data_IF_064992905678
#
_entry.id   IF_064992905678
#
_cell.length_a   1.000
_cell.length_b   1.000
_cell.length_c   1.000
_cell.angle_alpha   90.00
_cell.angle_beta   90.00
_cell.angle_gamma   90.00
#
_symmetry.space_group_name_H-M   'P 1'
#
loop_
_entity.id
_entity.type
_entity.pdbx_description
1 polymer ?
#
# COMPACT_ATOMS: atom_id res chain seq x y z
N UNK A 1 -12.37 -6.52 10.74
CA UNK A 1 -11.01 -7.10 11.66
C UNK A 1 -10.26 -7.85 10.92
N UNK A 2 -9.23 -7.78 10.46
CA UNK A 2 -8.43 -8.85 9.62
C UNK A 2 -8.01 -10.34 9.68
N UNK A 3 -8.59 -10.50 11.00
CA UNK A 3 -8.51 -11.59 11.92
C UNK A 3 -7.17 -12.09 11.99
N UNK A 4 -6.10 -11.63 12.48
CA UNK A 4 -4.82 -12.10 12.29
C UNK A 4 -4.92 -12.14 13.69
N UNK A 5 -3.42 -13.56 13.83
CA UNK A 5 -3.18 -14.31 14.94
C UNK A 5 -2.03 -13.31 15.37
N UNK A 6 -1.58 -13.44 16.88
CA UNK A 6 -0.73 -12.42 16.97
C UNK A 6 0.68 -12.66 16.18
N UNK A 7 0.90 -13.72 16.36
CA UNK A 7 2.04 -14.22 15.21
C UNK A 7 2.02 -13.18 13.56
N UNK A 8 1.30 -13.44 12.97
CA UNK A 8 0.67 -12.49 12.30
C UNK A 8 0.82 -10.52 12.68
N UNK A 9 0.62 -10.17 13.74
CA UNK A 9 0.57 -9.19 13.90
C UNK A 9 1.67 -8.57 14.02
N UNK A 10 3.00 -9.31 15.05
CA UNK A 10 3.66 -9.35 15.07
C UNK A 10 4.78 -9.06 14.00
N UNK A 11 4.36 -9.32 12.70
CA UNK A 11 5.23 -9.10 11.33
C UNK A 11 4.01 -8.15 10.60
N UNK A 12 3.30 -7.42 10.83
CA UNK A 12 2.59 -6.62 10.59
C UNK A 12 2.80 -5.29 10.78
N UNK A 13 2.90 -4.05 9.66
CA UNK A 13 3.17 -3.00 9.96
C UNK A 13 2.09 -1.91 10.16
N UNK A 14 1.81 -1.51 10.82
CA UNK A 14 0.25 -0.30 10.65
C UNK A 14 1.14 0.92 10.32
N UNK A 15 0.98 0.92 8.89
CA UNK A 15 1.59 2.72 8.61
C UNK A 15 0.22 3.66 8.37
N UNK A 16 0.03 4.65 8.65
CA UNK A 16 -1.01 5.24 9.13
C UNK A 16 -0.51 6.66 9.20
N UNK A 17 -2.14 7.54 8.67
CA UNK A 17 -1.53 9.19 8.51
C UNK A 17 -1.99 9.45 10.28
N UNK A 18 -1.61 11.18 10.50
CA UNK A 18 -2.43 11.67 11.74
C UNK A 18 -3.65 11.18 11.91
N UNK A 19 -4.80 11.22 10.80
CA UNK A 19 -6.15 10.50 11.24
C UNK A 19 -6.17 9.24 12.30
N UNK A 20 -4.92 8.67 11.59
CA UNK A 20 -5.25 7.16 12.70
C UNK A 20 -5.19 7.02 14.16
N UNK A 21 -5.76 7.90 14.87
CA UNK A 21 -5.59 8.56 16.02
C UNK A 21 -5.31 9.21 17.07
N UNK A 22 -5.51 9.01 18.63
CA UNK A 22 -5.45 9.13 19.47
C UNK A 22 -3.96 8.59 19.66
N UNK A 23 -3.14 8.57 21.12
CA UNK A 23 -2.47 7.88 21.85
C UNK A 23 -3.09 6.60 22.39
N UNK A 24 -4.30 6.44 22.73
CA UNK A 24 -4.93 5.61 22.98
C UNK A 24 -5.22 4.30 21.84
N UNK A 25 -5.71 4.46 20.62
CA UNK A 25 -5.44 4.12 19.52
C UNK A 25 -3.87 2.94 18.89
N UNK A 26 -2.66 3.80 19.57
CA UNK A 26 -1.71 3.63 19.40
C UNK A 26 -1.38 2.74 20.40
N UNK A 27 -1.97 2.92 21.52
CA UNK A 27 -1.47 1.94 22.32
C UNK A 27 -2.31 0.45 22.52
N UNK A 28 -3.51 1.04 21.94
CA UNK A 28 -4.47 -0.26 21.20
C UNK A 28 -3.83 -1.04 20.22
N UNK A 29 -2.98 -0.67 19.04
CA UNK A 29 -2.79 -1.41 18.44
C UNK A 29 -0.80 -1.84 18.91
N UNK A 30 -0.20 -1.40 19.84
CA UNK A 30 1.14 -1.75 19.96
C UNK A 30 0.87 -2.88 21.24
N UNK A 31 -0.16 -2.80 22.15
CA UNK A 31 -0.66 -3.81 22.97
C UNK A 31 -0.95 -5.21 22.39
N UNK A 32 -1.32 -5.10 21.85
CA UNK A 32 -1.99 -6.52 20.51
C UNK A 32 -0.68 -7.03 19.39
N UNK A 33 0.58 -6.30 19.94
CA UNK A 33 2.00 -6.62 19.08
C UNK A 33 2.18 -6.12 17.64
N UNK A 34 1.06 -5.11 17.41
CA UNK A 34 1.78 -4.49 15.96
C UNK A 34 2.72 -3.66 16.26
N UNK A 35 3.49 -3.39 14.80
CA UNK A 35 4.57 -2.51 14.70
C UNK A 35 3.59 -1.54 14.01
N UNK A 36 4.16 -0.39 14.50
CA UNK A 36 3.46 1.18 13.27
C UNK A 36 4.71 2.05 13.34
N UNK A 37 4.13 2.33 12.48
CA UNK A 37 4.78 3.97 11.47
C UNK A 37 3.29 4.97 11.27
N UNK A 38 3.49 5.82 12.36
CA UNK A 38 2.25 6.78 12.10
C UNK A 38 2.81 8.77 12.43
N UNK A 39 1.92 9.18 12.61
CA UNK A 39 2.20 10.40 12.75
C UNK A 39 1.22 11.00 13.69
N UNK A 40 1.72 11.75 14.74
CA UNK A 40 1.28 12.47 16.04
C UNK A 40 -0.22 13.22 15.23
N UNK A 41 -1.05 13.37 15.86
CA UNK A 41 -2.49 13.90 15.09
C UNK A 41 -2.33 15.11 16.24
N UNK A 42 -1.45 15.21 17.15
CA UNK A 42 -1.90 16.63 18.02
C UNK A 42 -0.60 17.78 17.51
N UNK A 43 -0.86 18.24 16.75
CA UNK A 43 -0.18 19.76 16.34
C UNK A 43 0.58 20.84 17.42
N UNK A 44 0.15 20.42 18.59
CA UNK A 44 0.90 21.11 19.56
C UNK A 44 2.05 20.04 19.99
N UNK A 45 1.42 19.24 20.41
CA UNK A 45 2.21 17.89 20.76
C UNK A 45 3.33 18.00 20.20
N UNK A 46 3.34 17.83 18.70
CA UNK A 46 4.24 18.06 17.88
C UNK A 46 5.52 19.21 18.02
N UNK A 47 5.19 20.61 17.56
CA UNK A 47 5.87 21.33 18.48
C UNK A 47 6.27 21.19 19.72
N UNK A 48 5.79 20.95 20.71
CA UNK A 48 6.42 20.68 21.84
C UNK A 48 7.67 19.62 21.78
N UNK A 49 7.27 18.41 21.28
CA UNK A 49 8.61 17.64 21.23
C UNK A 49 9.62 17.99 20.40
N UNK A 50 9.01 18.44 18.97
CA UNK A 50 10.39 19.18 18.27
C UNK A 50 11.45 20.32 18.71
N UNK A 51 10.89 20.67 19.87
CA UNK A 51 12.06 21.58 20.85
C UNK A 51 13.17 21.32 21.54
N UNK A 52 12.34 19.13 21.64
CA UNK A 52 13.33 18.42 22.24
C UNK A 52 14.68 17.97 21.12
N UNK A 53 14.50 18.35 20.32
CA UNK A 53 15.35 17.35 19.20
C UNK A 53 16.92 19.02 19.40
N UNK A 54 17.91 17.65 19.15
CA UNK A 54 18.94 18.41 19.25
C UNK A 54 19.77 19.15 18.34
N UNK A 55 19.87 17.76 17.03
CA UNK A 55 20.57 17.85 15.93
C UNK A 55 19.35 17.24 15.10
N UNK A 56 19.24 18.36 13.84
CA UNK A 56 18.25 18.52 12.68
C UNK A 56 19.30 18.21 11.53
N UNK A 57 18.77 17.33 10.76
CA UNK A 57 19.10 16.57 9.21
C UNK A 57 18.59 17.61 8.42
N UNK A 58 19.15 17.92 7.22
CA UNK A 58 18.26 18.56 5.71
C UNK A 58 17.94 17.64 5.44
N UNK A 59 16.71 17.58 4.79
CA UNK A 59 15.71 16.37 4.17
C UNK A 59 16.50 16.79 2.18
N UNK A 60 17.33 15.99 1.73
CA UNK A 60 17.82 16.30 0.23
C UNK A 60 16.77 16.23 -0.97
N UNK A 61 15.62 15.75 -0.04
CA UNK A 61 14.41 15.00 -1.42
C UNK A 61 13.72 16.47 -1.21
N UNK A 62 13.60 17.06 -0.08
CA UNK A 62 12.32 18.20 0.01
C UNK A 62 12.74 19.46 0.73
N UNK A 63 13.41 20.63 -0.19
CA UNK A 63 13.75 21.67 -0.07
C UNK A 63 13.44 22.34 1.62
N UNK A 64 14.00 22.87 2.46
CA UNK A 64 12.97 23.32 3.70
C UNK A 64 12.48 22.50 4.61
N UNK A 65 12.97 21.11 4.43
CA UNK A 65 12.37 20.11 5.48
C UNK A 65 13.75 19.75 6.18
N UNK A 66 13.63 19.61 7.33
CA UNK A 66 14.37 19.02 8.61
C UNK A 66 13.95 17.79 9.41
N UNK A 67 14.26 17.02 9.47
CA UNK A 67 14.02 15.74 10.34
C UNK A 67 15.25 15.63 11.39
N UNK A 68 14.45 15.02 12.64
CA UNK A 68 15.56 15.08 13.87
C UNK A 68 15.33 13.90 15.42
N UNK A 69 15.66 13.18 15.79
CA UNK A 69 15.48 12.45 16.72
C UNK A 69 14.29 13.67 17.95
N UNK A 70 13.08 13.32 18.54
CA UNK A 70 12.97 13.29 19.97
C UNK A 70 13.58 12.86 21.15
N UNK A 71 14.23 14.08 21.98
CA UNK A 71 14.97 13.17 23.23
C UNK A 71 14.18 13.38 24.59
N UNK A 72 13.22 13.55 24.63
CA UNK A 72 12.24 13.79 25.78
C UNK A 72 11.82 12.17 25.49
N UNK A 73 11.89 11.16 26.73
CA UNK A 73 11.13 10.00 27.02
C UNK A 73 9.50 10.52 26.92
N UNK A 74 8.85 9.06 26.43
CA UNK A 74 7.65 8.71 25.78
C UNK A 74 6.55 7.39 26.80
N UNK A 75 6.62 7.60 28.07
CA UNK A 75 6.19 6.85 28.92
C UNK A 75 4.58 6.53 28.76
N UNK A 76 4.26 7.55 28.08
CA UNK A 76 2.72 7.23 27.60
C UNK A 76 2.44 6.25 26.49
N UNK A 77 3.33 5.45 25.89
CA UNK A 77 3.21 4.54 24.74
C UNK A 77 3.25 2.92 25.93
N UNK A 78 2.62 2.24 25.94
CA UNK A 78 2.28 0.61 26.25
C UNK A 78 4.25 -0.26 25.97
N UNK A 79 4.46 0.20 25.36
CA UNK A 79 5.89 -0.30 24.98
C UNK A 79 7.08 0.43 24.36
N UNK A 80 8.12 0.68 24.44
CA UNK A 80 9.32 1.31 23.37
C UNK A 80 8.95 1.80 22.39
N UNK A 81 8.67 3.18 21.80
CA UNK A 81 9.00 3.82 20.79
C UNK A 81 10.37 4.75 20.27
N UNK A 82 9.94 4.82 19.21
CA UNK A 82 10.86 5.91 18.40
C UNK A 82 10.11 6.91 18.28
N UNK A 83 10.55 8.25 18.17
CA UNK A 83 9.70 9.36 17.94
C UNK A 83 10.84 10.42 16.96
N UNK A 84 10.71 11.03 16.09
CA UNK A 84 11.21 11.63 15.16
C UNK A 84 9.94 12.78 14.40
N UNK A 85 10.89 13.90 14.66
CA UNK A 85 10.27 15.40 14.83
C UNK A 85 10.34 15.72 12.98
N UNK A 86 9.81 16.39 12.27
CA UNK A 86 9.85 16.60 10.98
C UNK A 86 9.01 18.18 11.17
N UNK A 87 10.46 18.63 10.22
CA UNK A 87 9.98 20.50 10.64
C UNK A 87 10.25 20.88 9.21
N UNK A 88 9.22 22.24 8.92
CA UNK A 88 9.22 22.99 8.09
C UNK A 88 9.05 24.33 8.10
N UNK A 89 9.65 25.30 7.35
CA UNK A 89 8.96 26.89 7.40
C UNK A 89 7.92 26.81 6.67
N UNK A 90 7.14 27.48 7.36
CA UNK A 90 5.99 28.59 6.69
C UNK A 90 6.19 29.42 6.04
N UNK A 91 5.03 30.04 5.01
CA UNK A 91 4.94 31.45 4.48
C UNK A 91 5.27 32.49 5.33
N UNK A 92 4.97 32.77 6.52
CA UNK A 92 5.77 33.56 7.25
C UNK A 92 6.84 33.33 7.85
N UNK A 93 7.64 32.29 7.57
CA UNK A 93 8.89 31.94 8.04
C UNK A 93 9.25 31.24 9.50
N UNK A 94 7.58 30.57 9.80
CA UNK A 94 7.42 30.06 11.47
C UNK A 94 7.63 28.25 11.18
N UNK A 95 8.24 27.93 11.69
CA UNK A 95 8.60 26.42 11.91
C UNK A 95 7.10 25.85 12.31
N UNK A 96 6.51 25.04 11.57
CA UNK A 96 5.46 23.98 11.58
C UNK A 96 6.38 22.50 11.99
N UNK A 97 5.59 21.74 12.66
CA UNK A 97 6.24 20.31 13.24
C UNK A 97 5.03 18.89 12.64
N UNK A 98 5.53 18.03 12.44
CA UNK A 98 5.13 17.15 12.79
C UNK A 98 5.90 16.00 13.23
N UNK A 99 5.31 15.18 14.06
CA UNK A 99 6.12 13.36 14.74
C UNK A 99 5.39 12.55 14.41
N UNK A 100 6.60 11.45 13.81
CA UNK A 100 6.29 10.36 13.10
C UNK A 100 6.59 9.48 14.67
N UNK A 101 5.59 8.50 15.01
CA UNK A 101 6.05 7.34 15.88
C UNK A 101 6.33 6.22 15.40
N UNK A 102 7.02 5.45 15.59
CA UNK A 102 7.55 4.04 15.31
C UNK A 102 8.00 3.13 15.78
N UNK A 103 7.75 2.08 15.39
CA UNK A 103 8.52 0.75 16.62
C UNK A 103 9.23 -0.14 15.57
N UNK A 104 9.73 0.60 14.43
CA UNK A 104 10.66 -0.45 13.65
C UNK A 104 11.70 -0.10 13.91
N UNK A 105 12.70 -1.55 13.41
CA UNK A 105 14.16 -1.17 14.10
C UNK A 105 14.99 0.12 12.72
N UNK A 106 16.30 0.35 12.63
CA UNK A 106 16.63 0.86 11.79
C UNK A 106 16.95 -0.33 10.56
N UNK A 107 17.16 -1.67 10.71
CA UNK A 107 17.46 -2.69 9.66
C UNK A 107 15.93 -2.97 8.49
N UNK A 108 14.81 -2.76 9.80
CA UNK A 108 13.29 -2.82 9.13
C UNK A 108 13.20 -1.74 8.26
N UNK A 109 13.25 -0.30 8.59
CA UNK A 109 13.63 0.55 8.10
C UNK A 109 14.05 0.54 6.31
N UNK A 110 15.43 0.14 6.62
CA UNK A 110 16.16 0.51 5.24
C UNK A 110 15.89 -0.92 4.68
N UNK A 111 15.30 -1.74 4.80
CA UNK A 111 14.78 -2.88 4.16
C UNK A 111 13.14 -2.45 3.45
N UNK A 112 12.49 -1.79 3.95
CA UNK A 112 11.33 -1.32 3.75
C UNK A 112 11.08 0.37 2.67
N UNK A 113 12.46 0.84 2.45
CA UNK A 113 12.88 1.58 1.84
C UNK A 113 13.53 1.19 0.79
N UNK A 114 14.16 -0.51 0.47
CA UNK A 114 14.91 -0.71 -0.46
C UNK A 114 16.27 -0.04 -0.73
N UNK A 115 16.92 0.26 0.12
CA UNK A 115 18.36 0.76 1.10
C UNK A 115 18.69 -0.22 1.06
N UNK A 116 20.40 0.01 0.27
CA UNK A 116 21.63 -0.98 1.18
C UNK A 116 21.68 -1.27 2.62
N UNK A 117 21.69 -2.32 3.06
CA UNK A 117 21.79 -2.84 4.41
C UNK A 117 23.08 -2.01 5.01
N UNK A 118 23.82 -1.65 4.63
CA UNK A 118 25.23 -1.04 4.70
C UNK A 118 24.69 0.19 6.02
N UNK A 119 23.91 0.61 5.26
CA UNK A 119 23.26 2.41 5.64
C UNK A 119 22.70 2.15 7.07
N UNK A 120 22.27 0.47 7.35
CA UNK A 120 21.72 0.51 9.16
C UNK A 120 22.64 1.44 10.05
N UNK A 121 23.84 1.58 9.79
CA UNK A 121 25.27 2.07 10.55
C UNK A 121 25.12 3.51 10.13
N UNK A 122 24.49 4.41 9.09
CA UNK A 122 24.43 5.73 8.82
C UNK A 122 23.16 5.81 9.51
N UNK A 123 23.45 6.95 10.83
CA UNK A 123 22.46 7.20 11.41
C UNK A 123 21.57 8.51 10.61
N UNK A 124 22.09 9.05 10.21
CA UNK A 124 21.41 10.13 8.86
C UNK A 124 20.78 9.44 7.80
N UNK A 125 21.16 8.26 7.35
CA UNK A 125 20.31 7.34 6.34
C UNK A 125 19.36 7.18 6.51
N UNK A 126 19.24 6.19 8.24
CA UNK A 126 18.36 5.91 9.18
C UNK A 126 17.37 6.78 9.24
N UNK A 127 17.84 8.10 9.85
CA UNK A 127 16.49 8.83 10.02
C UNK A 127 15.52 9.39 8.80
N UNK A 128 16.07 9.89 7.35
CA UNK A 128 15.81 10.39 6.54
C UNK A 128 14.83 8.66 5.97
N UNK A 129 15.69 7.51 5.93
CA UNK A 129 14.82 6.56 5.82
C UNK A 129 13.54 5.78 6.41
N UNK A 130 13.15 6.52 7.69
CA UNK A 130 11.89 6.48 8.32
C UNK A 130 11.11 7.56 7.53
N UNK A 131 11.36 9.07 7.59
CA UNK A 131 10.94 9.75 7.13
C UNK A 131 10.01 8.93 5.27
N UNK A 132 11.32 8.91 4.76
CA UNK A 132 10.60 8.16 3.46
C UNK A 132 10.02 7.35 3.06
N UNK A 133 10.00 6.02 4.38
CA UNK A 133 8.79 5.35 4.86
C UNK A 133 7.78 5.43 4.85
N UNK A 134 7.58 7.10 5.73
CA UNK A 134 5.87 7.46 6.34
C UNK A 134 5.35 7.90 5.23
N UNK A 135 6.52 8.68 4.52
CA UNK A 135 5.63 9.37 2.41
C UNK A 135 5.40 8.53 2.09
N UNK A 136 6.11 6.94 1.48
CA UNK A 136 5.22 5.97 0.83
C UNK A 136 3.99 5.40 1.33
N UNK A 137 3.42 5.88 2.25
CA UNK A 137 2.04 5.76 2.72
C UNK A 137 1.00 5.92 1.76
N UNK A 138 1.25 7.11 1.28
CA UNK A 138 0.52 8.27 0.19
C UNK A 138 0.48 7.78 -0.84
N UNK A 139 1.54 7.18 -1.33
CA UNK A 139 1.21 6.65 -3.05
C UNK A 139 0.48 4.88 -2.87
N UNK A 140 0.54 4.58 -2.01
CA UNK A 140 -0.85 3.19 -1.98
C UNK A 140 -2.18 3.45 -1.95
N UNK A 141 -2.38 3.80 -0.57
CA UNK A 141 -3.95 4.01 -0.54
C UNK A 141 -4.49 5.41 -1.08
N UNK A 142 -4.12 6.24 -1.45
CA UNK A 142 -4.59 7.27 -2.33
C UNK A 142 -4.39 6.89 -4.11
N UNK A 143 -3.70 6.41 -4.53
CA UNK A 143 -3.39 5.87 -5.88
C UNK A 143 -4.64 4.83 -6.23
N UNK A 144 -5.06 3.99 -4.94
CA UNK A 144 -5.81 2.91 -4.98
C UNK A 144 -7.36 3.37 -5.28
N UNK A 145 -7.30 4.70 -4.47
CA UNK A 145 -9.22 5.32 -4.58
C UNK A 145 -9.42 5.75 -5.89
N UNK A 146 -8.19 6.52 -6.47
CA UNK A 146 -8.24 7.36 -7.23
C UNK A 146 -8.38 6.10 -8.77
N UNK A 147 -7.78 5.37 -9.01
CA UNK A 147 -7.46 4.12 -9.51
C UNK A 147 -9.06 3.02 -9.84
N UNK A 148 -9.87 3.60 -8.29
CA UNK A 148 -11.18 2.66 -8.12
C UNK A 148 -12.10 3.35 -8.76
N UNK A 149 -11.83 4.93 -8.49
CA UNK A 149 -13.15 5.95 -9.06
C UNK A 149 -12.83 5.94 -10.44
N UNK A 150 -11.81 6.00 -11.18
CA UNK A 150 -11.96 5.89 -12.70
C UNK A 150 -11.96 4.97 -13.27
N UNK A 151 -11.21 3.42 -12.54
CA UNK A 151 -11.02 2.73 -13.57
C UNK A 151 -12.04 1.68 -13.38
N UNK A 152 -12.49 1.44 -11.86
CA UNK A 152 -13.39 0.27 -11.85
C UNK A 152 -14.97 1.44 -12.36
N UNK A 153 -14.53 2.33 -11.90
CA UNK A 153 -16.02 3.55 -12.58
C UNK A 153 -16.69 3.95 -10.86
N UNK A 154 -16.55 3.65 -10.21
CA UNK A 154 -17.13 3.01 -8.54
C UNK A 154 -18.37 4.22 -8.54
N UNK A 155 -17.92 5.71 -8.97
CA UNK A 155 -18.33 6.93 -8.69
C UNK A 155 -19.57 7.59 -9.68
N UNK A 156 -19.47 6.70 -10.65
CA UNK A 156 -20.40 6.40 -11.94
C UNK A 156 -21.19 5.68 -11.88
N UNK A 157 -21.99 4.82 -10.60
CA UNK A 157 -22.74 3.71 -10.11
C UNK A 157 -23.35 4.56 -9.05
N UNK A 158 -24.51 4.64 -8.58
CA UNK A 158 -25.47 4.87 -7.56
C UNK A 158 -26.38 4.02 -7.26
N UNK A 159 -26.74 3.34 -6.24
CA UNK A 159 -28.14 2.66 -5.55
C UNK A 159 -28.81 3.60 -4.62
N UNK A 160 -29.87 3.57 -4.82
CA UNK A 160 -30.84 4.64 -3.95
C UNK A 160 -31.21 4.17 -2.43
N UNK A 161 -30.69 2.70 -2.41
CA UNK A 161 -31.14 1.93 -0.53
C UNK A 161 -29.52 1.96 -0.55
N UNK A 162 -28.96 2.29 0.83
CA UNK A 162 -28.17 2.52 1.83
C UNK A 162 -27.02 0.75 1.63
N UNK A 163 -28.35 -0.26 1.83
CA UNK A 163 -28.08 -1.30 1.96
C UNK A 163 -27.42 -1.92 0.42
N UNK A 164 -27.99 -0.97 -0.74
CA UNK A 164 -27.27 -1.28 -2.31
C UNK A 164 -25.94 -0.88 -2.27
N UNK A 165 -26.20 0.46 -2.26
CA UNK A 165 -24.73 1.60 -1.81
C UNK A 165 -23.61 0.37 -1.27
N UNK A 166 -23.70 0.11 -0.21
CA UNK A 166 -22.90 -0.45 0.35
C UNK A 166 -22.29 -1.96 0.05
N UNK A 167 -23.58 -2.59 -0.97
CA UNK A 167 -23.03 -3.87 -1.40
C UNK A 167 -22.18 -3.58 -2.67
N UNK A 168 -22.62 -2.32 -3.13
CA UNK A 168 -21.77 -2.03 -4.73
C UNK A 168 -20.57 -1.54 -4.45
N UNK A 169 -20.17 -0.81 -3.15
CA UNK A 169 -19.14 -0.36 -2.83
C UNK A 169 -17.92 -1.28 -2.40
N UNK A 170 -18.81 -2.97 -1.67
CA UNK A 170 -17.72 -4.18 -1.41
C UNK A 170 -17.59 -5.06 -2.51
N UNK A 171 -18.50 -4.86 -3.49
CA UNK A 171 -18.29 -4.83 -4.83
C UNK A 171 -17.34 -4.55 -5.52
N UNK A 172 -16.99 -3.25 -5.66
CA UNK A 172 -16.02 -2.61 -6.01
C UNK A 172 -14.64 -3.05 -5.73
N UNK A 173 -14.46 -2.88 -3.97
CA UNK A 173 -13.30 -3.39 -4.04
C UNK A 173 -12.91 -4.77 -4.04
N UNK A 174 -13.82 -5.75 -3.97
CA UNK A 174 -13.40 -7.13 -4.62
C UNK A 174 -13.21 -6.99 -6.18
N UNK A 175 -13.57 -6.31 -6.75
CA UNK A 175 -13.22 -5.72 -8.03
C UNK A 175 -11.88 -5.95 -8.31
N UNK A 176 -11.31 -4.63 -7.63
CA UNK A 176 -10.43 -3.71 -7.20
C UNK A 176 -9.71 -4.98 -7.31
N UNK A 177 -9.42 -5.97 -5.93
CA UNK A 177 -8.54 -6.98 -5.30
C UNK A 177 -8.40 -7.77 -6.67
N UNK A 178 -9.59 -8.59 -7.54
CA UNK A 178 -9.04 -9.09 -8.32
C UNK A 178 -8.20 -8.42 -9.57
N UNK A 179 -8.60 -7.78 -9.67
CA UNK A 179 -7.83 -6.96 -11.27
C UNK A 179 -6.49 -6.60 -10.23
N UNK A 180 -5.85 -6.31 -8.91
CA UNK A 180 -4.38 -6.05 -8.82
C UNK A 180 -3.89 -7.62 -8.91
N UNK A 181 -4.22 -8.34 -8.41
CA UNK A 181 -3.86 -10.06 -8.54
C UNK A 181 -3.87 -10.30 -9.48
N UNK A 182 -4.79 -11.00 -10.10
CA UNK A 182 -4.43 -10.85 -11.78
C UNK A 182 -3.29 -10.11 -12.70
N UNK A 183 -3.41 -8.41 -12.51
CA UNK A 183 -2.06 -8.20 -12.87
C UNK A 183 -0.46 -8.74 -12.53
N UNK A 184 -0.85 -9.01 -11.33
CA UNK A 184 0.85 -9.43 -10.87
C UNK A 184 1.04 -11.11 -11.67
N UNK A 185 -0.49 -11.69 -11.49
CA UNK A 185 -0.25 -12.99 -11.67
C UNK A 185 0.39 -13.36 -13.35
N UNK A 186 -0.66 -11.74 -14.32
CA UNK A 186 -0.39 -12.07 -15.59
C UNK A 186 1.55 -11.06 -16.50
N UNK A 187 1.48 -10.30 -14.93
CA UNK A 187 2.79 -9.71 -15.73
C UNK A 187 4.15 -10.79 -15.52
N UNK A 188 4.64 -11.69 -15.22
CA UNK A 188 5.15 -13.03 -15.06
C UNK A 188 5.70 -13.43 -16.22
N UNK A 189 5.08 -13.13 -17.19
CA UNK A 189 5.18 -13.46 -18.92
C UNK A 189 5.14 -11.93 -19.89
N UNK A 190 3.87 -11.35 -19.10
CA UNK A 190 3.67 -9.74 -19.91
C UNK A 190 4.11 -9.04 -18.52
N UNK A 191 6.04 -8.87 -18.78
CA UNK A 191 6.24 -7.40 -17.70
C UNK A 191 5.40 -6.14 -17.86
N UNK A 192 4.98 -5.83 -19.14
CA UNK A 192 4.33 -4.26 -19.82
C UNK A 192 3.06 -4.11 -18.37
N UNK A 193 2.24 -5.08 -17.91
CA UNK A 193 1.03 -5.31 -17.28
C UNK A 193 1.78 -4.38 -16.13
N UNK A 194 2.95 -4.77 -15.49
CA UNK A 194 3.29 -4.07 -14.09
C UNK A 194 2.48 -1.99 -14.36
N UNK A 195 2.78 -2.20 -15.41
CA UNK A 195 3.04 -0.30 -15.54
C UNK A 195 1.07 -0.12 -16.26
N UNK A 196 0.56 -1.12 -16.29
CA UNK A 196 -0.78 -0.98 -16.67
C UNK A 196 -1.88 -0.76 -15.03
N UNK A 197 -2.78 0.72 -15.22
CA UNK A 197 -3.81 1.31 -14.15
C UNK A 197 -4.72 0.31 -14.68
N UNK A 198 -5.84 0.15 -13.19
CA UNK A 198 -7.01 -0.72 -13.43
C UNK A 198 -7.72 -0.30 -14.62
N UNK A 199 -7.62 0.98 -14.53
CA UNK A 199 -8.17 1.53 -16.28
C UNK A 199 -8.08 0.55 -17.44
N UNK A 200 -6.43 0.36 -17.70
CA UNK A 200 -5.85 0.10 -18.71
C UNK A 200 -6.26 -1.65 -18.36
N UNK A 201 -6.08 -2.66 -17.16
CA UNK A 201 -6.32 -3.61 -16.66
C UNK A 201 -7.65 -3.90 -17.13
N UNK A 202 -9.05 -3.16 -17.00
CA UNK A 202 -10.20 -3.26 -17.31
C UNK A 202 -10.68 -3.42 -18.62
N UNK A 203 -10.20 -2.38 -19.19
CA UNK A 203 -10.50 -1.69 -20.79
C UNK A 203 -9.47 -3.13 -21.88
N UNK A 204 -8.48 -3.12 -21.59
CA UNK A 204 -7.18 -3.68 -22.43
C UNK A 204 -7.33 -5.25 -22.30
N UNK A 205 -7.49 -5.63 -20.89
CA UNK A 205 -6.89 -6.75 -20.73
C UNK A 205 -8.36 -7.55 -20.41
N UNK A 206 -8.89 -7.40 -19.76
CA UNK A 206 -10.51 -7.87 -18.82
C UNK A 206 -11.48 -7.69 -20.23
N UNK A 207 -11.63 -7.09 -21.17
CA UNK A 207 -11.87 -7.09 -22.63
C UNK A 207 -11.85 -7.67 -23.40
N UNK A 208 -10.63 -8.59 -23.38
CA UNK A 208 -10.56 -9.66 -24.28
C UNK A 208 -11.36 -10.67 -24.23
N UNK A 209 -12.01 -10.93 -25.92
CA UNK A 209 -12.92 -11.51 -25.25
C UNK A 209 -12.70 -13.12 -26.07
N UNK A 210 -13.52 -14.41 -25.81
CA UNK A 210 -12.86 -15.27 -25.29
C UNK A 210 -14.35 -16.35 -25.28
N UNK A 211 -13.82 -17.80 -25.23
CA UNK A 211 -14.94 -18.90 -25.03
C UNK A 211 -14.50 -19.43 -23.46
N UNK A 212 -15.08 -19.89 -22.98
CA UNK A 212 -14.99 -21.14 -21.92
C UNK A 212 -15.71 -22.52 -22.17
N UNK A 213 -14.32 -23.65 -22.70
CA UNK A 213 -15.32 -24.72 -22.50
C UNK A 213 -15.65 -25.65 -21.64
N UNK A 214 -16.67 -26.15 -21.70
CA UNK A 214 -16.91 -27.22 -20.39
C UNK A 214 -17.31 -28.64 -20.91
N UNK A 215 -16.53 -29.68 -19.60
CA UNK A 215 -17.08 -31.04 -19.93
C UNK A 215 -18.58 -31.20 -19.53
N UNK A 216 -18.74 -32.38 -19.57
CA UNK A 216 -20.43 -32.61 -19.21
C UNK A 216 -20.39 -33.00 -17.93
N UNK A 217 -19.40 -32.82 -17.30
CA UNK A 217 -19.86 -32.54 -15.77
C UNK A 217 -19.93 -30.52 -15.17
N UNK A 218 -19.80 -29.75 -16.35
CA UNK A 218 -19.97 -28.53 -16.33
C UNK A 218 -18.67 -27.69 -15.73
N UNK A 219 -17.03 -28.48 -15.72
CA UNK A 219 -16.41 -27.84 -15.27
C UNK A 219 -15.53 -27.20 -16.85
N UNK A 220 -14.99 -26.12 -16.44
CA UNK A 220 -14.03 -25.60 -17.31
C UNK A 220 -12.80 -26.41 -18.04
N UNK A 221 -12.92 -26.79 -18.83
CA UNK A 221 -11.45 -27.46 -19.03
C UNK A 221 -10.65 -26.69 -20.03
N UNK A 222 -11.03 -25.81 -20.93
CA UNK A 222 -10.54 -25.05 -21.74
C UNK A 222 -10.94 -23.53 -21.75
N UNK A 223 -10.16 -22.77 -21.87
CA UNK A 223 -10.07 -21.42 -22.26
C UNK A 223 -9.44 -21.04 -23.56
N UNK A 224 -10.14 -20.37 -24.21
CA UNK A 224 -9.73 -20.09 -25.56
C UNK A 224 -10.15 -18.37 -25.70
N UNK A 225 -8.73 -17.88 -25.76
CA UNK A 225 -8.62 -16.22 -25.85
C UNK A 225 -8.63 -16.16 -27.47
N UNK A 226 -9.26 -14.99 -27.77
CA UNK A 226 -9.37 -14.16 -29.01
C UNK A 226 -7.74 -14.20 -29.83
N UNK A 227 -7.52 -14.64 -30.56
CA UNK A 227 -5.99 -14.54 -31.18
C UNK A 227 -5.65 -12.95 -31.67
N UNK A 228 -6.64 -12.37 -31.81
CA UNK A 228 -6.48 -10.71 -32.59
C UNK A 228 -6.26 -9.95 -30.91
N UNK A 229 -6.59 -10.05 -29.99
CA UNK A 229 -6.55 -9.75 -28.69
C UNK A 229 -5.01 -8.73 -28.67
N UNK A 230 -4.26 -8.00 -28.32
CA UNK A 230 -3.02 -7.27 -28.04
C UNK A 230 -2.48 -8.26 -27.19
N UNK A 231 -1.50 -8.50 -27.20
CA UNK A 231 -1.04 -9.53 -26.07
C UNK A 231 -1.34 -11.04 -25.71
N UNK A 232 -2.03 -11.46 -26.48
CA UNK A 232 -2.76 -12.80 -26.01
C UNK A 232 -1.71 -14.02 -26.14
N UNK A 233 -0.41 -13.86 -26.45
CA UNK A 233 0.49 -15.16 -27.14
C UNK A 233 0.74 -15.07 -25.10
N UNK A 234 1.23 -14.09 -24.87
CA UNK A 234 1.94 -13.92 -23.44
C UNK A 234 0.96 -13.83 -22.15
N UNK A 235 -0.53 -13.38 -22.59
CA UNK A 235 -1.42 -13.59 -21.87
C UNK A 235 -1.90 -15.16 -21.12
N UNK A 236 -2.01 -15.44 -22.98
CA UNK A 236 -1.81 -17.10 -22.26
C UNK A 236 -1.00 -18.19 -21.93
N UNK A 237 0.37 -17.64 -22.06
CA UNK A 237 1.37 -18.49 -21.64
C UNK A 237 1.47 -18.26 -19.95
N UNK A 238 0.82 -16.90 -19.52
CA UNK A 238 0.86 -16.49 -17.94
C UNK A 238 -0.46 -17.43 -17.54
N UNK A 239 -1.14 -17.65 -17.91
CA UNK A 239 -2.85 -18.32 -17.60
C UNK A 239 -2.25 -19.71 -17.72
N UNK A 240 -1.67 -20.41 -18.31
CA UNK A 240 -1.49 -21.68 -18.79
C UNK A 240 -0.50 -22.18 -17.35
N UNK A 241 0.27 -21.43 -17.47
CA UNK A 241 1.43 -21.95 -16.16
C UNK A 241 0.70 -21.98 -14.57
N UNK A 242 -0.56 -21.01 -14.78
CA UNK A 242 -1.26 -20.91 -13.52
C UNK A 242 -2.69 -22.06 -13.52
N UNK A 243 -2.68 -22.26 -14.38
CA UNK A 243 -4.38 -23.31 -14.67
C UNK A 243 -4.32 -25.08 -14.98
N UNK A 244 -2.56 -25.07 -15.59
CA UNK A 244 -1.85 -26.10 -15.64
C UNK A 244 -2.46 -26.94 -14.60
N UNK A 245 -2.45 -27.03 -13.30
CA UNK A 245 -2.31 -27.99 -12.06
C UNK A 245 -4.03 -27.70 -11.81
N UNK A 246 -4.82 -27.31 -12.43
CA UNK A 246 -5.83 -27.44 -12.80
C UNK A 246 -6.71 -28.02 -13.41
N UNK A 247 -5.59 -28.66 -14.79
CA UNK A 247 -5.74 -29.71 -15.84
C UNK A 247 -6.77 -28.06 -16.99
N UNK A 248 -6.50 -27.35 -16.70
CA UNK A 248 -7.29 -26.57 -17.59
C UNK A 248 -6.43 -25.89 -18.65
N UNK A 249 -6.78 -26.35 -20.23
CA UNK A 249 -5.96 -25.97 -20.88
C UNK A 249 -5.92 -24.53 -21.52
N UNK A 250 -4.97 -23.66 -22.27
CA UNK A 250 -5.34 -22.49 -22.74
C UNK A 250 -5.01 -22.22 -23.91
N UNK A 251 -5.84 -21.65 -24.85
CA UNK A 251 -5.49 -21.37 -26.57
C UNK A 251 -5.78 -19.96 -26.26
N UNK A 252 -5.26 -20.12 -27.80
CA UNK A 252 -5.99 -18.71 -28.78
C UNK A 252 -5.99 -19.48 -30.15
N UNK A 253 -7.48 -18.30 -30.27
CA UNK A 253 -8.06 -18.49 -32.04
C UNK A 253 -8.81 -17.50 -32.47
N UNK A 254 -9.31 -18.05 -33.85
CA UNK A 254 -10.24 -16.73 -34.43
C UNK A 254 -11.56 -17.49 -33.40
N UNK A 255 -11.90 -16.46 -33.12
CA UNK A 255 -13.24 -16.26 -32.45
C UNK A 255 -14.32 -15.14 -33.38
#
# INVERSE_FOLDING_TARGET
>A
MLELDEAKRQRTILRIDSGGGSIDDINWALARGYHILTKDYSRQRARKLGVSVTEWIDDPQIAGRQVGWVATPAPEYVRPVGRIAVRWKQKNGQWEYAVIITTLLAADVIAETNQPQAQVLDHQAVLLAYVQCYDMRGGGVETSFKDDKQGIGLTKRSKKRFAAQQMLTLLGSLAHNVIVWARQWLSDHEPKLRRYGLKRMVRDIFHISGFLVHNARGRIVEVVLNQRAPRVRNLARSLDVRLRPQHIAINWGQI
#
